data_IF_021529526305
#
_entry.id   IF_021529526305
#
_cell.length_a   1.000
_cell.length_b   1.000
_cell.length_c   1.000
_cell.angle_alpha   90.00
_cell.angle_beta   90.00
_cell.angle_gamma   90.00
#
_symmetry.space_group_name_H-M   'P 1'
#
loop_
_entity.id
_entity.type
_entity.pdbx_description
1 polymer ?
#
# COMPACT_ATOMS: atom_id res chain seq x y z
N UNK A 1 -7.19 -0.30 51.91
CA UNK A 1 -9.13 -0.18 51.72
C UNK A 1 -9.13 0.97 51.21
N UNK A 2 -9.54 0.47 49.77
CA UNK A 2 -9.80 1.20 48.36
C UNK A 2 -11.63 2.22 48.22
N UNK A 3 -11.02 3.19 47.54
CA UNK A 3 -12.27 3.69 46.39
C UNK A 3 -11.92 4.94 45.87
N UNK A 4 -12.22 4.46 44.21
CA UNK A 4 -12.99 4.70 43.82
C UNK A 4 -12.63 5.19 42.92
N UNK A 5 -12.23 5.63 41.30
CA UNK A 5 -12.82 5.10 39.94
C UNK A 5 -14.19 6.18 39.75
N UNK A 6 -13.78 7.57 39.19
CA UNK A 6 -14.86 7.79 37.67
C UNK A 6 -13.69 8.18 36.58
N UNK A 7 -14.64 6.93 36.08
CA UNK A 7 -14.27 7.03 34.40
C UNK A 7 -15.65 7.88 34.17
N UNK A 8 -15.15 8.45 32.85
CA UNK A 8 -16.05 9.03 32.15
C UNK A 8 -15.83 9.08 30.87
N UNK A 9 -15.83 8.50 29.54
CA UNK A 9 -15.36 8.42 28.57
C UNK A 9 -16.89 9.38 27.31
N UNK A 10 -16.27 10.30 26.97
CA UNK A 10 -17.13 11.15 26.11
C UNK A 10 -16.17 11.36 24.63
N UNK A 11 -16.95 10.63 24.00
CA UNK A 11 -17.11 11.02 22.36
C UNK A 11 -16.49 10.63 21.34
N UNK A 12 -16.51 9.87 20.79
CA UNK A 12 -16.73 9.70 19.07
C UNK A 12 -15.63 10.60 18.45
N UNK A 13 -13.96 9.50 17.90
CA UNK A 13 -13.36 10.05 16.74
C UNK A 13 -14.78 9.05 15.75
N UNK A 14 -14.89 10.36 14.80
CA UNK A 14 -15.77 10.15 13.42
C UNK A 14 -14.38 8.98 12.41
N UNK A 15 -14.43 7.80 12.29
CA UNK A 15 -13.76 6.83 11.46
C UNK A 15 -14.41 7.28 10.23
N UNK A 16 -13.86 8.28 9.82
CA UNK A 16 -13.82 8.80 8.39
C UNK A 16 -13.34 7.49 7.40
N UNK A 17 -13.88 6.93 6.72
CA UNK A 17 -13.55 5.82 5.91
C UNK A 17 -12.61 6.21 4.89
N UNK A 18 -11.58 5.29 4.73
CA UNK A 18 -10.40 5.50 4.08
C UNK A 18 -11.10 5.77 2.82
N UNK A 19 -10.47 6.76 1.95
CA UNK A 19 -11.28 6.76 0.64
C UNK A 19 -10.54 5.98 -0.21
N UNK A 20 -10.83 5.15 -1.51
CA UNK A 20 -9.60 4.50 -2.21
C UNK A 20 -8.54 5.03 -2.41
N UNK A 21 -7.20 4.47 -2.69
CA UNK A 21 -6.31 5.22 -3.16
C UNK A 21 -6.62 5.68 -4.43
N UNK A 22 -5.71 7.19 -4.63
CA UNK A 22 -5.66 7.87 -6.02
C UNK A 22 -5.12 6.59 -7.31
N UNK A 23 -6.02 7.09 -7.91
CA UNK A 23 -5.96 6.23 -9.86
C UNK A 23 -4.01 6.75 -9.77
N UNK A 24 -3.37 5.88 -9.60
CA UNK A 24 -1.53 6.51 -10.47
C UNK A 24 -2.48 7.53 -11.45
N UNK A 25 -1.09 8.51 -11.23
CA UNK A 25 -1.32 9.63 -12.33
C UNK A 25 -1.01 9.28 -13.97
N UNK A 26 -1.75 9.42 -14.53
CA UNK A 26 -2.24 8.99 -15.77
C UNK A 26 -0.58 9.96 -16.69
N UNK A 27 -0.03 9.93 -17.29
CA UNK A 27 0.34 10.45 -17.77
C UNK A 27 -0.13 11.35 -19.12
N UNK A 28 -0.16 12.81 -19.09
CA UNK A 28 -0.73 13.87 -19.48
C UNK A 28 -0.76 14.06 -21.42
N UNK A 29 1.11 13.25 -21.33
CA UNK A 29 1.35 12.59 -22.53
C UNK A 29 0.13 12.27 -23.50
N UNK A 30 -0.16 12.31 -24.47
CA UNK A 30 -0.92 11.74 -25.77
C UNK A 30 -0.19 10.42 -25.59
N UNK A 31 -1.38 9.16 -25.41
CA UNK A 31 -0.99 7.88 -25.73
C UNK A 31 -0.88 7.95 -27.22
N UNK A 32 -1.13 6.61 -28.29
CA UNK A 32 -1.12 6.10 -29.54
C UNK A 32 -2.85 6.58 -29.47
N UNK A 33 -3.40 5.63 -28.67
CA UNK A 33 -4.72 6.02 -29.23
C UNK A 33 -5.21 7.63 -29.69
N UNK A 34 -4.55 8.35 -28.40
CA UNK A 34 -5.14 9.86 -27.96
C UNK A 34 -4.27 10.68 -29.73
N UNK A 35 -3.07 10.18 -29.98
CA UNK A 35 -2.42 11.08 -30.72
C UNK A 35 -2.68 10.17 -32.44
N UNK A 36 -3.18 9.22 -32.16
CA UNK A 36 -4.57 8.27 -33.44
C UNK A 36 -5.54 9.19 -33.95
N UNK A 37 -6.20 9.57 -32.82
CA UNK A 37 -7.51 10.53 -32.69
C UNK A 37 -6.80 11.89 -33.19
N UNK A 38 -6.31 12.18 -32.63
CA UNK A 38 -5.55 13.95 -32.89
C UNK A 38 -5.54 13.66 -34.40
N UNK A 39 -4.31 12.94 -35.02
CA UNK A 39 -4.33 12.88 -36.23
C UNK A 39 -5.64 12.64 -37.45
N UNK A 40 -6.41 11.60 -37.01
CA UNK A 40 -7.62 11.97 -37.56
C UNK A 40 -8.76 12.82 -38.00
N UNK A 41 -8.29 13.36 -36.67
CA UNK A 41 -9.05 14.70 -36.97
C UNK A 41 -8.66 15.79 -37.79
N UNK A 42 -7.21 16.12 -37.46
CA UNK A 42 -6.47 17.26 -38.31
C UNK A 42 -6.33 16.76 -39.33
N UNK A 43 -6.26 15.13 -39.87
CA UNK A 43 -6.48 15.02 -41.35
C UNK A 43 -8.18 15.09 -42.25
N UNK A 44 -9.54 15.05 -41.36
CA UNK A 44 -10.36 15.11 -41.37
C UNK A 44 -10.70 16.57 -42.06
N UNK A 45 -10.07 17.51 -41.23
CA UNK A 45 -10.03 19.40 -41.20
C UNK A 45 -9.81 19.41 -42.46
N UNK A 46 -8.26 18.99 -42.58
CA UNK A 46 -7.36 19.63 -43.79
C UNK A 46 -8.01 19.20 -44.93
N UNK A 47 -8.82 18.25 -44.70
CA UNK A 47 -9.73 17.35 -46.24
C UNK A 47 -10.65 18.10 -46.27
N UNK A 48 -11.32 18.50 -45.43
CA UNK A 48 -12.88 19.59 -45.40
C UNK A 48 -12.39 20.69 -46.30
N UNK A 49 -11.47 21.42 -45.45
CA UNK A 49 -10.80 22.53 -45.84
C UNK A 49 -10.07 22.36 -47.81
N UNK A 50 -9.67 21.64 -47.87
CA UNK A 50 -9.29 21.53 -49.21
C UNK A 50 -10.59 21.04 -50.23
N UNK A 51 -11.57 20.77 -49.85
CA UNK A 51 -12.76 20.57 -50.94
C UNK A 51 -13.33 22.07 -50.97
N UNK A 52 -13.08 22.95 -50.16
CA UNK A 52 -13.41 24.31 -50.11
C UNK A 52 -12.57 25.63 -50.94
N UNK A 53 -11.86 24.99 -52.45
CA UNK A 53 -11.11 25.01 -53.11
C UNK A 53 -11.21 26.39 -53.65
N UNK A 54 -10.45 27.46 -53.95
CA UNK A 54 -10.95 28.65 -54.69
C UNK A 54 -11.47 28.92 -55.84
N UNK A 55 -11.34 27.66 -56.68
CA UNK A 55 -12.03 27.39 -57.43
C UNK A 55 -13.25 26.89 -57.78
N UNK A 56 -13.95 26.20 -56.35
CA UNK A 56 -14.86 26.34 -55.75
C UNK A 56 -16.09 27.20 -55.81
N UNK A 57 -15.01 27.75 -54.76
CA UNK A 57 -15.68 29.36 -53.58
C UNK A 57 -16.18 30.10 -54.74
N UNK A 58 -15.03 30.67 -56.20
CA UNK A 58 -15.24 31.63 -56.84
C UNK A 58 -16.31 31.32 -57.72
N UNK A 59 -16.84 29.85 -58.13
CA UNK A 59 -17.73 29.78 -59.37
C UNK A 59 -19.30 29.95 -58.54
N UNK A 60 -19.56 29.83 -57.11
CA UNK A 60 -20.66 30.72 -56.55
C UNK A 60 -20.49 32.30 -56.59
N UNK A 61 -19.36 32.75 -57.14
CA UNK A 61 -19.81 34.74 -56.94
C UNK A 61 -19.08 34.90 -58.15
N UNK A 62 -19.57 34.65 -58.92
CA UNK A 62 -19.21 35.38 -60.52
C UNK A 62 -18.84 36.61 -60.98
N UNK A 63 -19.73 37.72 -60.07
CA UNK A 63 -19.30 38.85 -60.48
C UNK A 63 -18.19 39.24 -59.84
N UNK A 64 -17.89 39.27 -58.04
CA UNK A 64 -16.89 39.03 -57.61
C UNK A 64 -15.35 38.86 -58.40
N UNK A 65 -15.44 37.54 -58.92
CA UNK A 65 -14.47 36.67 -59.45
C UNK A 65 -13.83 37.32 -60.64
N UNK A 66 -14.55 38.17 -61.00
CA UNK A 66 -14.67 38.90 -62.47
C UNK A 66 -13.97 40.10 -61.73
N UNK A 67 -14.73 41.16 -61.66
CA UNK A 67 -13.87 42.22 -60.89
C UNK A 67 -12.94 42.65 -60.15
N UNK A 68 -13.12 41.47 -59.12
CA UNK A 68 -12.36 41.91 -57.86
C UNK A 68 -11.72 40.80 -57.13
N UNK A 69 -10.80 39.63 -58.27
CA UNK A 69 -10.04 38.67 -57.76
C UNK A 69 -9.57 38.79 -56.38
N UNK A 70 -8.94 39.52 -56.83
CA UNK A 70 -7.67 39.83 -55.48
C UNK A 70 -8.20 39.49 -53.93
N UNK A 71 -9.53 40.31 -53.86
CA UNK A 71 -10.40 40.44 -52.66
C UNK A 71 -11.42 39.66 -52.06
N UNK A 72 -11.64 38.80 -53.31
CA UNK A 72 -12.00 37.69 -53.35
C UNK A 72 -10.68 36.32 -52.72
N UNK A 73 -9.95 36.45 -53.20
CA UNK A 73 -8.92 35.40 -52.91
C UNK A 73 -8.51 35.35 -51.15
N UNK A 74 -7.94 37.07 -51.26
CA UNK A 74 -7.84 37.41 -49.51
C UNK A 74 -8.79 37.04 -48.96
N UNK A 75 -10.34 37.13 -49.41
CA UNK A 75 -11.40 36.87 -48.34
C UNK A 75 -11.67 35.18 -48.23
N UNK A 76 -11.46 34.29 -49.01
CA UNK A 76 -11.21 33.13 -48.81
C UNK A 76 -9.92 32.60 -48.40
N UNK A 77 -9.13 32.86 -48.54
CA UNK A 77 -7.97 32.80 -47.85
C UNK A 77 -8.07 32.84 -46.30
N UNK A 78 -8.70 34.07 -45.58
CA UNK A 78 -8.83 34.45 -44.51
C UNK A 78 -10.03 33.47 -43.78
N UNK A 79 -11.22 33.28 -44.80
CA UNK A 79 -11.93 32.50 -44.23
C UNK A 79 -11.81 31.15 -43.87
N UNK A 80 -11.24 30.54 -45.13
CA UNK A 80 -10.31 28.91 -44.41
C UNK A 80 -9.61 29.03 -43.25
N UNK A 81 -8.55 29.98 -43.44
CA UNK A 81 -7.63 29.72 -42.38
C UNK A 81 -9.01 29.87 -40.97
N UNK A 82 -9.74 31.05 -40.99
CA UNK A 82 -10.28 31.19 -39.90
C UNK A 82 -11.08 29.73 -39.20
N UNK A 83 -11.79 29.20 -40.31
CA UNK A 83 -12.72 27.87 -39.88
C UNK A 83 -11.32 27.03 -39.30
N UNK A 84 -10.17 26.64 -40.26
CA UNK A 84 -9.39 26.03 -39.05
C UNK A 84 -8.54 26.35 -38.25
N UNK A 85 -8.72 27.29 -38.11
CA UNK A 85 -8.15 27.85 -36.69
C UNK A 85 -9.22 27.76 -35.24
N UNK A 86 -10.32 28.13 -35.46
CA UNK A 86 -11.46 27.91 -34.91
C UNK A 86 -11.68 26.79 -34.72
N UNK A 87 -11.85 25.41 -35.98
CA UNK A 87 -12.42 24.27 -35.21
C UNK A 87 -10.83 23.78 -34.69
N UNK A 88 -9.74 23.88 -34.97
CA UNK A 88 -8.77 23.54 -34.23
C UNK A 88 -8.80 23.51 -32.32
N UNK A 89 -9.56 25.00 -32.13
CA UNK A 89 -8.96 25.68 -31.12
C UNK A 89 -10.37 24.96 -30.54
N UNK A 90 -11.59 25.11 -30.70
CA UNK A 90 -12.80 23.93 -30.41
C UNK A 90 -12.42 22.58 -29.73
N UNK A 91 -11.34 21.93 -30.94
CA UNK A 91 -11.22 20.85 -30.98
C UNK A 91 -10.65 20.12 -29.26
N UNK A 92 -9.79 21.19 -29.13
CA UNK A 92 -8.18 21.32 -27.97
C UNK A 92 -9.35 21.59 -26.65
N UNK A 93 -10.10 22.24 -26.63
CA UNK A 93 -10.63 22.99 -25.95
C UNK A 93 -11.81 21.34 -25.21
N UNK A 94 -12.43 20.78 -26.30
CA UNK A 94 -13.22 19.67 -25.88
C UNK A 94 -12.03 18.62 -25.44
N UNK A 95 -10.97 18.53 -26.04
CA UNK A 95 -10.48 17.39 -25.22
C UNK A 95 -9.60 17.52 -24.22
N UNK A 96 -9.49 18.96 -23.44
CA UNK A 96 -9.43 19.23 -22.58
C UNK A 96 -10.37 19.23 -21.09
N UNK A 97 -11.75 20.11 -21.86
CA UNK A 97 -13.04 19.97 -21.03
C UNK A 97 -13.27 18.12 -20.52
N UNK A 98 -13.08 17.47 -21.48
CA UNK A 98 -13.29 15.81 -21.42
C UNK A 98 -12.43 15.29 -20.47
N UNK A 99 -11.50 15.77 -20.49
CA UNK A 99 -10.17 14.72 -20.19
C UNK A 99 -9.68 13.54 -21.19
N UNK A 100 -9.68 13.89 -22.08
CA UNK A 100 -9.97 12.50 -23.25
C UNK A 100 -8.61 12.10 -22.99
N UNK A 101 -7.68 12.59 -23.04
CA UNK A 101 -6.59 12.24 -23.36
C UNK A 101 -6.53 11.39 -22.05
N UNK A 102 -6.49 11.20 -21.06
CA UNK A 102 -6.02 11.12 -20.05
C UNK A 102 -7.07 9.28 -19.94
N UNK A 103 -8.26 9.77 -20.12
CA UNK A 103 -9.24 8.40 -20.32
C UNK A 103 -8.78 7.27 -21.81
N UNK A 104 -8.74 7.84 -22.50
CA UNK A 104 -8.01 7.06 -23.57
C UNK A 104 -6.24 6.30 -23.40
N UNK A 105 -5.98 6.87 -22.60
CA UNK A 105 -4.11 6.46 -21.89
C UNK A 105 -4.85 5.40 -21.30
N UNK A 106 -5.97 6.06 -20.08
CA UNK A 106 -6.47 4.68 -19.13
C UNK A 106 -7.05 3.71 -19.90
N UNK A 107 -7.89 3.58 -21.00
CA UNK A 107 -8.26 2.43 -22.06
C UNK A 107 -7.43 1.77 -22.08
N UNK A 108 -6.11 2.27 -23.03
CA UNK A 108 -4.63 1.64 -23.76
C UNK A 108 -4.07 0.93 -22.28
N UNK A 109 -3.71 1.42 -21.08
CA UNK A 109 -3.63 0.68 -19.98
C UNK A 109 -4.15 -0.70 -19.67
N UNK A 110 -5.78 -0.40 -19.13
CA UNK A 110 -6.74 -1.22 -19.45
C UNK A 110 -6.86 -2.75 -20.47
N UNK A 111 -6.78 -1.79 -21.64
CA UNK A 111 -6.34 -3.17 -22.59
C UNK A 111 -5.13 -3.97 -22.91
N UNK A 112 -3.97 -3.38 -22.45
CA UNK A 112 -2.60 -3.97 -21.89
C UNK A 112 -2.71 -4.78 -20.83
N UNK A 113 -3.54 -4.29 -19.91
CA UNK A 113 -3.85 -5.51 -18.53
C UNK A 113 -4.53 -6.81 -18.96
N UNK A 114 -5.68 -6.40 -19.41
CA UNK A 114 -6.66 -7.10 -20.22
C UNK A 114 -5.95 -8.73 -20.88
N UNK A 115 -4.97 -7.71 -21.81
CA UNK A 115 -4.27 -9.02 -22.98
C UNK A 115 -3.45 -9.80 -21.62
N UNK A 116 -2.48 -9.15 -20.78
CA UNK A 116 -1.54 -9.66 -19.78
C UNK A 116 -2.53 -11.09 -19.36
N UNK A 117 -3.50 -10.76 -18.66
CA UNK A 117 -4.51 -11.39 -18.22
C UNK A 117 -5.20 -12.76 -19.03
N UNK A 118 -5.11 -12.28 -20.28
CA UNK A 118 -5.65 -13.33 -21.46
C UNK A 118 -4.03 -14.12 -21.59
N UNK A 119 -3.37 -13.53 -21.62
CA UNK A 119 -1.99 -14.45 -22.08
C UNK A 119 -1.48 -15.49 -20.97
N UNK A 120 -1.90 -15.11 -19.56
CA UNK A 120 -1.67 -15.75 -18.01
C UNK A 120 -2.80 -16.62 -18.20
N UNK A 121 -3.91 -16.80 -18.55
CA UNK A 121 -4.85 -17.80 -18.99
C UNK A 121 -4.72 -18.41 -19.98
N UNK A 122 -4.39 -18.55 -21.17
CA UNK A 122 -3.33 -19.36 -22.23
C UNK A 122 -2.78 -20.27 -21.60
N UNK A 123 -1.69 -19.52 -20.85
CA UNK A 123 -0.10 -20.20 -20.54
C UNK A 123 -0.78 -21.33 -19.69
N UNK A 124 -2.21 -20.74 -18.05
CA UNK A 124 -1.87 -22.04 -17.50
C UNK A 124 -2.98 -22.76 -18.02
N UNK A 125 -3.71 -22.73 -18.79
CA UNK A 125 -4.52 -23.77 -19.65
C UNK A 125 -4.47 -24.63 -19.91
N UNK A 126 -2.73 -24.25 -20.76
CA UNK A 126 -2.24 -25.58 -21.33
C UNK A 126 -3.07 -26.12 -22.28
N UNK A 127 -3.60 -25.51 -23.60
CA UNK A 127 -4.37 -26.36 -24.34
C UNK A 127 -5.82 -26.52 -24.21
N UNK A 128 -6.66 -26.60 -23.18
CA UNK A 128 -7.77 -26.18 -22.40
C UNK A 128 -8.80 -25.30 -22.38
N UNK A 129 -10.21 -25.13 -23.34
CA UNK A 129 -10.90 -24.10 -23.57
C UNK A 129 -10.87 -23.30 -22.35
N UNK A 130 -10.68 -21.88 -22.19
CA UNK A 130 -10.83 -20.99 -21.61
C UNK A 130 -11.89 -19.95 -21.48
N UNK A 131 -12.67 -20.00 -20.43
CA UNK A 131 -14.14 -19.47 -20.20
C UNK A 131 -13.88 -17.94 -20.28
N UNK A 132 -15.03 -17.43 -21.17
CA UNK A 132 -14.52 -15.81 -21.33
C UNK A 132 -14.93 -15.19 -19.76
N UNK A 133 -14.40 -14.41 -19.58
CA UNK A 133 -14.50 -13.24 -18.08
C UNK A 133 -16.20 -12.87 -18.60
N UNK A 134 -16.75 -13.16 -16.95
CA UNK A 134 -18.41 -12.53 -16.81
C UNK A 134 -17.94 -11.43 -16.40
N UNK A 135 -19.14 -10.44 -17.18
CA UNK A 135 -19.24 -8.61 -17.64
C UNK A 135 -19.08 -8.29 -16.29
N UNK A 136 -19.15 -7.51 -15.46
CA UNK A 136 -19.68 -6.78 -14.45
C UNK A 136 -21.07 -6.98 -14.59
N UNK A 137 -21.30 -5.97 -15.35
CA UNK A 137 -22.91 -5.92 -15.37
C UNK A 137 -23.99 -6.11 -15.20
N UNK A 138 -23.53 -8.14 -16.02
CA UNK A 138 -24.15 -9.17 -15.15
C UNK A 138 -24.04 -9.97 -13.69
N UNK A 139 -23.50 -9.22 -13.25
CA UNK A 139 -22.63 -9.43 -11.84
C UNK A 139 -24.28 -8.98 -11.07
N UNK A 140 -24.53 -9.54 -9.49
CA UNK A 140 -25.38 -9.36 -8.16
C UNK A 140 -25.09 -8.22 -7.65
N UNK A 141 -25.16 -6.99 -7.39
CA UNK A 141 -24.93 -5.55 -6.51
C UNK A 141 -24.05 -6.10 -5.57
N UNK A 142 -24.47 -7.36 -4.61
CA UNK A 142 -24.02 -7.84 -3.41
C UNK A 142 -22.27 -8.44 -3.55
N UNK A 143 -22.70 -8.99 -5.12
CA UNK A 143 -20.79 -9.48 -5.11
C UNK A 143 -19.67 -8.14 -5.90
N UNK A 144 -20.61 -7.45 -6.51
CA UNK A 144 -19.91 -5.99 -6.77
C UNK A 144 -19.26 -5.36 -5.32
N UNK A 145 -20.31 -5.06 -4.39
CA UNK A 145 -20.07 -4.66 -3.18
C UNK A 145 -18.52 -5.35 -2.52
N UNK A 146 -19.51 -6.86 -2.52
CA UNK A 146 -17.88 -7.71 -1.86
C UNK A 146 -16.64 -7.32 -2.67
N UNK A 147 -16.37 -7.79 -4.00
CA UNK A 147 -15.31 -7.36 -4.73
C UNK A 147 -15.02 -5.90 -4.31
N UNK A 148 -15.35 -5.02 -4.64
CA UNK A 148 -14.89 -3.66 -3.97
C UNK A 148 -14.42 -3.58 -2.54
N UNK A 149 -14.93 -4.33 -1.73
CA UNK A 149 -14.43 -4.18 -0.10
C UNK A 149 -13.11 -5.41 -0.52
N UNK A 150 -13.07 -6.33 -0.61
CA UNK A 150 -11.73 -7.06 -0.44
C UNK A 150 -10.34 -6.66 -0.64
N UNK A 151 -10.05 -5.89 -1.36
CA UNK A 151 -8.91 -5.46 -1.13
C UNK A 151 -8.35 -4.78 -0.45
N UNK A 152 -9.59 -3.74 0.45
CA UNK A 152 -9.17 -3.37 1.60
C UNK A 152 -9.40 -4.54 2.58
N UNK A 153 -10.03 -5.52 2.74
CA UNK A 153 -10.31 -6.45 3.44
C UNK A 153 -9.19 -6.73 3.45
N UNK A 154 -8.69 -7.39 2.46
CA UNK A 154 -7.19 -8.08 2.37
C UNK A 154 -5.68 -7.62 3.13
N UNK A 155 -5.97 -5.85 2.65
CA UNK A 155 -4.71 -5.36 3.16
C UNK A 155 -4.71 -4.96 4.67
N UNK A 156 -5.68 -5.22 5.32
CA UNK A 156 -6.14 -5.11 6.93
C UNK A 156 -6.27 -6.41 7.21
N UNK A 157 -6.72 -7.34 6.95
CA UNK A 157 -6.06 -9.23 7.19
C UNK A 157 -4.46 -9.22 7.30
N UNK A 158 -3.83 -8.70 6.54
CA UNK A 158 -2.77 -8.61 5.94
C UNK A 158 -1.50 -7.97 7.13
N UNK A 159 -2.22 -6.82 7.45
CA UNK A 159 -1.58 -5.83 8.67
C UNK A 159 -1.71 -6.65 9.67
N UNK A 160 -3.18 -7.31 10.38
CA UNK A 160 -3.44 -7.62 11.67
C UNK A 160 -2.53 -8.98 11.65
N UNK A 161 -2.38 -10.04 10.01
CA UNK A 161 -1.66 -10.78 10.47
C UNK A 161 -0.15 -10.57 10.89
N UNK A 162 0.50 -9.74 10.61
CA UNK A 162 1.74 -9.33 10.48
C UNK A 162 1.82 -8.92 11.87
N UNK A 163 0.93 -8.08 12.67
CA UNK A 163 0.91 -7.66 14.03
C UNK A 163 1.02 -8.72 15.19
N UNK A 164 0.21 -9.88 14.71
CA UNK A 164 -0.30 -11.30 15.59
C UNK A 164 1.19 -11.91 15.67
N UNK A 165 1.57 -11.97 14.24
CA UNK A 165 2.92 -12.87 13.75
C UNK A 165 4.09 -11.89 14.64
N UNK A 166 4.12 -10.70 14.71
CA UNK A 166 5.03 -10.11 15.62
C UNK A 166 4.89 -10.19 17.29
N UNK A 167 3.86 -10.24 17.45
CA UNK A 167 3.61 -10.19 19.36
C UNK A 167 3.58 -11.65 19.35
N UNK A 168 3.48 -12.63 18.88
CA UNK A 168 3.39 -13.97 19.43
C UNK A 168 5.36 -14.49 19.20
N UNK A 169 6.18 -14.16 17.94
CA UNK A 169 7.56 -14.11 18.59
C UNK A 169 7.87 -13.08 19.53
N UNK A 170 7.53 -12.00 20.13
CA UNK A 170 8.08 -11.20 20.72
C UNK A 170 7.33 -12.24 22.60
N UNK A 171 6.26 -12.57 22.56
CA UNK A 171 5.50 -13.08 23.74
C UNK A 171 6.06 -14.92 23.83
N UNK A 172 7.03 -15.42 22.68
CA UNK A 172 7.91 -17.07 22.52
C UNK A 172 9.07 -16.31 23.05
N UNK A 173 9.67 -15.19 22.98
CA UNK A 173 10.78 -14.90 23.14
C UNK A 173 11.05 -14.50 24.50
N UNK A 174 9.84 -13.55 25.48
CA UNK A 174 9.56 -13.31 26.62
C UNK A 174 9.62 -14.30 27.57
N UNK A 175 8.79 -15.72 26.90
CA UNK A 175 8.86 -16.91 27.40
C UNK A 175 9.80 -17.95 27.98
N UNK A 176 10.70 -17.53 26.63
CA UNK A 176 12.41 -18.20 27.02
C UNK A 176 13.32 -17.41 28.47
N UNK A 177 13.16 -16.33 27.98
CA UNK A 177 13.89 -15.27 28.57
C UNK A 177 13.26 -15.82 29.83
N UNK A 178 11.71 -15.81 30.68
CA UNK A 178 11.48 -16.11 31.83
C UNK A 178 12.00 -17.21 32.26
N UNK A 179 12.10 -18.22 31.53
CA UNK A 179 12.23 -19.78 32.01
C UNK A 179 13.95 -20.10 32.12
N UNK A 180 14.47 -19.24 31.49
CA UNK A 180 16.17 -19.01 31.52
C UNK A 180 16.01 -18.50 33.18
N UNK A 181 15.95 -16.88 33.50
CA UNK A 181 15.65 -16.50 34.71
C UNK A 181 15.30 -17.36 35.84
N UNK A 182 14.07 -18.07 35.60
CA UNK A 182 14.26 -18.95 36.72
C UNK A 182 14.87 -19.99 36.79
N UNK A 183 15.49 -20.60 36.11
CA UNK A 183 16.60 -21.68 36.08
C UNK A 183 17.84 -20.95 36.87
N UNK A 184 18.09 -20.04 35.95
CA UNK A 184 19.22 -18.81 37.05
C UNK A 184 18.78 -19.15 38.43
N UNK A 185 17.87 -17.97 38.80
CA UNK A 185 17.59 -18.41 40.38
C UNK A 185 17.43 -19.56 41.02
N UNK A 186 17.21 -20.48 40.19
CA UNK A 186 16.98 -21.78 40.88
C UNK A 186 18.23 -22.17 41.14
N UNK A 187 19.11 -22.21 40.15
CA UNK A 187 20.60 -22.20 40.90
C UNK A 187 21.90 -21.64 41.49
N UNK A 188 21.22 -20.39 41.47
CA UNK A 188 21.38 -19.57 42.82
C UNK A 188 21.23 -19.80 43.88
N UNK A 189 20.18 -19.67 44.01
CA UNK A 189 19.15 -20.40 45.30
C UNK A 189 19.64 -21.46 45.85
N UNK A 190 19.76 -22.92 44.88
CA UNK A 190 20.78 -24.00 45.20
C UNK A 190 22.30 -23.53 45.68
N UNK A 191 22.82 -22.69 45.17
CA UNK A 191 24.35 -22.77 45.39
C UNK A 191 24.00 -21.82 47.16
N UNK A 192 23.09 -20.63 46.86
CA UNK A 192 22.82 -20.24 48.34
C UNK A 192 22.62 -21.30 49.84
N UNK A 193 21.78 -21.94 49.26
CA UNK A 193 21.52 -23.21 49.94
C UNK A 193 22.69 -23.94 50.91
N UNK A 194 23.53 -24.24 49.40
CA UNK A 194 24.87 -24.92 49.60
C UNK A 194 25.85 -24.35 50.69
N UNK A 195 25.95 -22.81 50.40
CA UNK A 195 27.13 -22.04 50.92
C UNK A 195 26.86 -22.19 53.22
N UNK A 196 25.24 -22.07 52.70
CA UNK A 196 24.46 -21.72 54.05
C UNK A 196 25.12 -23.54 54.92
N UNK A 197 25.03 -24.32 54.06
CA UNK A 197 24.90 -25.36 54.84
C UNK A 197 26.30 -25.52 55.30
N UNK A 198 27.23 -25.15 54.46
CA UNK A 198 29.22 -25.17 54.82
C UNK A 198 29.33 -24.77 55.42
N UNK A 199 28.69 -23.07 56.24
CA UNK A 199 28.46 -22.53 57.10
C UNK A 199 28.49 -22.91 58.60
N UNK A 200 27.11 -23.77 58.15
CA UNK A 200 26.60 -24.36 59.63
C UNK A 200 27.43 -25.91 60.01
N UNK A 201 28.03 -26.24 58.87
CA UNK A 201 28.98 -27.79 58.71
C UNK A 201 30.46 -26.98 60.08
N UNK A 202 30.68 -25.99 58.93
CA UNK A 202 31.81 -24.94 59.92
C UNK A 202 31.38 -24.81 61.03
N UNK A 203 30.54 -24.15 61.68
CA UNK A 203 30.63 -24.11 62.78
C UNK A 203 30.14 -25.20 63.52
N UNK A 204 29.83 -26.38 62.95
CA UNK A 204 29.78 -27.25 64.00
C UNK A 204 30.86 -28.18 64.36
N UNK A 205 31.60 -28.05 63.37
CA UNK A 205 33.06 -28.56 63.76
C UNK A 205 33.78 -27.92 65.07
N UNK A 206 33.41 -26.07 64.39
CA UNK A 206 34.47 -25.31 65.78
C UNK A 206 34.00 -25.12 66.77
N UNK A 207 32.62 -25.74 66.99
CA UNK A 207 31.99 -26.16 68.02
C UNK A 207 32.04 -27.05 69.05
N UNK A 208 32.30 -28.14 68.20
CA UNK A 208 32.99 -30.06 69.02
C UNK A 208 34.01 -29.84 69.06
N UNK A 209 35.06 -29.07 68.33
CA UNK A 209 36.63 -29.40 68.40
C UNK A 209 37.52 -28.49 69.83
N UNK A 210 37.21 -26.86 69.35
CA UNK A 210 37.99 -26.15 70.22
C UNK A 210 37.24 -26.20 71.91
N UNK A 211 36.17 -26.00 71.33
CA UNK A 211 34.76 -26.17 73.23
C UNK A 211 35.64 -27.16 73.74
N UNK A 212 35.87 -28.72 73.10
CA UNK A 212 36.02 -29.81 73.27
C UNK A 212 37.54 -29.87 74.27
N UNK A 213 38.39 -29.35 73.08
CA UNK A 213 40.11 -29.24 73.55
C UNK A 213 40.11 -28.35 74.31
N UNK A 214 39.53 -27.10 74.56
CA UNK A 214 39.85 -26.19 75.37
C UNK A 214 39.18 -26.42 77.01
N UNK A 215 38.25 -26.96 77.13
CA UNK A 215 37.74 -27.39 78.12
C UNK A 215 38.43 -28.78 78.66
N UNK A 216 39.05 -29.50 77.82
CA UNK A 216 40.07 -30.19 78.44
C UNK A 216 41.50 -29.80 78.91
N UNK A 217 41.67 -28.66 78.11
CA UNK A 217 42.83 -28.46 78.58
C UNK A 217 42.89 -27.35 79.51
N UNK A 218 41.94 -26.44 79.75
CA UNK A 218 41.50 -26.20 81.12
C UNK A 218 41.46 -26.76 82.29
N UNK A 219 41.12 -28.08 82.37
CA UNK A 219 40.65 -29.18 83.26
C UNK A 219 42.45 -30.06 83.70
N UNK A 220 42.90 -29.80 82.67
CA UNK A 220 44.46 -30.20 83.18
C UNK A 220 45.26 -29.24 83.80
N UNK A 221 44.99 -28.12 83.19
CA UNK A 221 46.09 -26.87 83.89
C UNK A 221 45.26 -26.62 85.03
N UNK A 222 44.06 -26.67 85.58
CA UNK A 222 43.72 -26.79 86.78
C UNK A 222 44.00 -27.97 87.70
N UNK A 223 43.96 -29.36 87.11
CA UNK A 223 44.70 -30.40 87.88
C UNK A 223 46.32 -30.06 88.12
N UNK A 224 47.21 -29.94 87.50
CA UNK A 224 48.67 -29.54 87.48
C UNK A 224 48.75 -28.11 88.50
N UNK A 225 47.63 -27.30 88.50
CA UNK A 225 47.80 -26.43 90.06
C UNK A 225 47.44 -27.17 91.12
N UNK A 226 46.73 -28.31 91.41
CA UNK A 226 46.49 -28.64 92.44
C UNK A 226 47.15 -30.31 92.89
N UNK A 227 48.23 -30.38 91.73
CA UNK A 227 49.30 -31.53 92.79
C UNK A 227 50.30 -30.60 93.54
#
# INVERSE_FOLDING_TARGET
MPAAVHDSPSRTAHEHSPSPAPAPPVADSPGPRATALQNIFAQALDATIKRCSYANFAACFPTPAQYVPENLDAFWRDFTGRVGDAARNNFDQILASRNVIQSLNSLDTLVQDAKKCKDRAEAEANGAAIEPPTPPHTLPAQTLALAHLQPFLSSQADTLGSQLSTTQKANTQLLSEIQAQRAELAALMGGLEHVVKDLEGSVSMLSQDEVQSLTQEVLEIDNELMG
#
